data_IF_617608047547
#
_entry.id   IF_617608047547
#
_cell.length_a   1.000
_cell.length_b   1.000
_cell.length_c   1.000
_cell.angle_alpha   90.00
_cell.angle_beta   90.00
_cell.angle_gamma   90.00
#
_symmetry.space_group_name_H-M   'P 1'
#
loop_
_entity.id
_entity.type
_entity.pdbx_description
1 polymer ?
#
# COMPACT_ATOMS: atom_id res chain seq x y z
N UNK A 1 27.44 -45.09 -11.60
CA UNK A 1 26.02 -45.30 -11.30
C UNK A 1 26.23 -44.11 -9.61
N UNK A 2 27.00 -45.04 -8.57
CA UNK A 2 26.66 -43.76 -7.45
C UNK A 2 27.50 -42.58 -7.48
N UNK A 3 28.51 -42.42 -8.16
CA UNK A 3 28.92 -40.81 -7.87
C UNK A 3 28.31 -40.01 -8.51
N UNK A 4 27.64 -40.40 -9.46
CA UNK A 4 26.74 -39.37 -9.71
C UNK A 4 25.40 -38.91 -9.05
N UNK A 5 25.03 -40.21 -8.05
CA UNK A 5 23.90 -39.74 -6.84
C UNK A 5 24.19 -38.69 -5.95
N UNK A 6 25.73 -39.22 -5.34
CA UNK A 6 26.53 -38.44 -4.47
C UNK A 6 26.38 -36.82 -4.97
N UNK A 7 27.10 -36.81 -6.12
CA UNK A 7 26.85 -35.14 -6.85
C UNK A 7 25.85 -34.64 -6.93
N UNK A 8 24.65 -35.47 -7.17
CA UNK A 8 23.10 -34.51 -7.25
C UNK A 8 22.87 -34.27 -6.31
N UNK A 9 22.92 -35.29 -5.15
CA UNK A 9 22.48 -34.82 -3.62
C UNK A 9 23.25 -33.49 -3.27
N UNK A 10 24.59 -33.94 -3.17
CA UNK A 10 25.47 -32.50 -2.99
C UNK A 10 25.22 -30.82 -3.42
N UNK A 11 24.67 -31.01 -4.33
CA UNK A 11 24.81 -29.97 -5.52
C UNK A 11 23.06 -29.18 -5.17
N UNK A 12 22.09 -30.24 -4.54
CA UNK A 12 20.74 -29.87 -4.44
C UNK A 12 21.04 -29.21 -2.59
N UNK A 13 22.06 -30.26 -1.64
CA UNK A 13 22.58 -28.98 -0.58
C UNK A 13 22.90 -27.94 -0.49
N UNK A 14 23.45 -27.86 -1.13
CA UNK A 14 24.76 -26.41 -1.69
C UNK A 14 23.60 -25.09 -2.37
N UNK A 15 22.85 -25.20 -2.96
CA UNK A 15 22.03 -24.53 -3.61
C UNK A 15 20.76 -24.28 -2.28
N UNK A 16 20.15 -25.59 -1.55
CA UNK A 16 19.35 -25.22 -0.60
C UNK A 16 20.05 -24.07 0.80
N UNK A 17 21.39 -24.38 0.70
CA UNK A 17 22.28 -23.48 1.91
C UNK A 17 22.18 -22.14 1.46
N UNK A 18 22.34 -21.91 0.14
CA UNK A 18 22.72 -20.59 -0.49
C UNK A 18 21.01 -19.82 -0.59
N UNK A 19 19.98 -20.57 -0.65
CA UNK A 19 18.96 -19.68 -0.61
C UNK A 19 18.17 -19.21 0.70
N UNK A 20 19.07 -20.26 1.41
CA UNK A 20 18.52 -19.56 2.90
C UNK A 20 18.88 -18.30 3.34
N UNK A 21 19.55 -17.99 2.90
CA UNK A 21 19.66 -16.02 3.50
C UNK A 21 18.52 -15.47 2.90
N UNK A 22 18.11 -15.69 1.49
CA UNK A 22 17.09 -15.20 0.55
C UNK A 22 15.25 -15.41 1.10
N UNK A 23 15.35 -16.48 1.80
CA UNK A 23 14.29 -16.65 2.49
C UNK A 23 14.20 -16.10 3.81
N UNK A 24 14.97 -15.78 4.57
CA UNK A 24 15.31 -15.86 5.60
C UNK A 24 14.69 -14.00 5.54
N UNK A 25 15.61 -13.36 4.57
CA UNK A 25 15.18 -11.83 4.82
C UNK A 25 13.76 -11.87 3.65
N UNK A 26 13.57 -12.10 3.16
CA UNK A 26 11.80 -12.82 2.39
C UNK A 26 10.72 -13.15 3.82
N UNK A 27 11.16 -13.79 4.54
CA UNK A 27 10.80 -14.23 6.25
C UNK A 27 10.10 -13.09 7.11
N UNK A 28 11.34 -12.16 7.17
CA UNK A 28 11.20 -10.99 7.96
C UNK A 28 10.80 -10.10 6.82
N UNK A 29 10.88 -9.71 6.15
CA UNK A 29 9.90 -8.55 5.29
C UNK A 29 8.57 -8.91 5.25
N UNK A 30 7.96 -10.72 5.01
CA UNK A 30 6.49 -11.09 5.51
C UNK A 30 5.95 -10.53 6.61
N UNK A 31 7.34 -10.85 7.89
CA UNK A 31 6.76 -11.04 9.11
C UNK A 31 6.38 -9.67 9.37
N UNK A 32 7.18 -8.43 8.52
CA UNK A 32 7.19 -6.71 9.17
C UNK A 32 5.29 -6.81 8.29
N UNK A 33 5.39 -7.37 7.04
CA UNK A 33 4.11 -6.70 6.66
C UNK A 33 2.73 -7.41 7.35
N UNK A 34 2.70 -8.67 8.11
CA UNK A 34 1.63 -8.91 8.53
C UNK A 34 1.83 -8.34 10.56
N UNK A 35 2.62 -7.92 10.58
CA UNK A 35 2.44 -7.28 11.97
C UNK A 35 2.06 -5.61 11.87
N UNK A 36 1.55 -5.30 10.41
CA UNK A 36 1.01 -4.00 10.25
C UNK A 36 1.90 -2.73 10.71
N UNK A 37 3.06 -3.39 10.72
CA UNK A 37 4.48 -1.73 10.87
C UNK A 37 4.75 -1.11 10.10
N UNK A 38 4.06 -1.38 8.19
CA UNK A 38 4.11 -0.37 7.47
C UNK A 38 3.01 0.62 7.76
N UNK A 39 3.24 1.48 7.69
CA UNK A 39 2.07 2.89 7.69
C UNK A 39 1.57 2.56 6.35
N UNK A 40 1.84 1.80 5.79
CA UNK A 40 0.60 1.87 4.60
C UNK A 40 -0.47 0.48 4.75
N UNK A 41 -0.40 -0.50 6.10
CA UNK A 41 -1.13 -1.64 6.05
C UNK A 41 -2.09 -1.39 7.62
N UNK A 42 -1.80 0.48 8.07
CA UNK A 42 -3.09 0.24 8.84
C UNK A 42 -4.62 -0.03 7.99
N UNK A 43 -5.05 -0.86 8.58
CA UNK A 43 -6.74 -0.63 8.18
C UNK A 43 -7.42 0.46 8.42
N UNK A 44 -6.93 1.35 7.42
CA UNK A 44 -7.92 2.60 7.47
C UNK A 44 -9.18 2.34 6.34
N UNK A 45 -10.49 3.14 6.82
CA UNK A 45 -11.72 2.67 5.91
C UNK A 45 -11.54 4.14 5.13
N UNK A 46 -11.57 3.96 3.61
CA UNK A 46 -11.82 5.33 2.79
C UNK A 46 -13.25 5.46 2.23
N UNK A 47 -13.45 6.57 2.52
CA UNK A 47 -14.82 6.77 1.38
C UNK A 47 -14.72 7.98 0.90
N UNK A 48 -15.83 8.04 -0.11
CA UNK A 48 -15.13 8.58 -1.61
C UNK A 48 -16.95 8.86 -1.45
N UNK A 49 -17.46 10.58 -1.64
CA UNK A 49 -18.48 10.73 -2.07
C UNK A 49 -18.58 12.27 -2.05
N UNK A 50 -19.03 12.78 -3.19
CA UNK A 50 -19.31 13.64 -4.29
C UNK A 50 -17.89 14.60 -4.36
N UNK A 51 -17.07 13.67 -4.75
CA UNK A 51 -15.34 14.14 -5.05
C UNK A 51 -14.81 14.58 -4.13
N UNK A 52 -14.98 14.35 -2.84
CA UNK A 52 -14.47 14.47 -1.04
C UNK A 52 -13.77 13.53 -1.00
N UNK A 53 -12.65 13.14 -0.40
CA UNK A 53 -12.16 12.29 -0.18
C UNK A 53 -12.08 11.85 1.57
N UNK A 54 -12.67 10.83 2.28
CA UNK A 54 -12.78 10.75 3.97
C UNK A 54 -11.72 9.75 4.25
N UNK A 55 -11.25 9.55 4.90
CA UNK A 55 -10.88 8.67 5.59
C UNK A 55 -10.93 8.06 7.21
N UNK A 56 -10.97 7.38 7.81
CA UNK A 56 -11.13 6.87 9.51
C UNK A 56 -9.90 6.67 9.94
N UNK A 57 -9.70 8.11 10.30
CA UNK A 57 -7.99 7.65 11.37
C UNK A 57 -8.28 7.37 12.67
N UNK A 58 -9.65 7.56 13.44
CA UNK A 58 -9.54 7.27 14.99
C UNK A 58 -10.99 6.85 15.32
N UNK A 59 -11.96 7.77 15.55
CA UNK A 59 -13.66 7.38 14.87
C UNK A 59 -14.33 8.26 14.51
N UNK A 60 -13.99 9.31 13.63
CA UNK A 60 -14.86 10.24 13.11
C UNK A 60 -14.35 10.22 11.36
N UNK A 61 -15.26 10.27 10.74
CA UNK A 61 -14.80 10.75 9.03
C UNK A 61 -14.40 11.88 9.01
N UNK A 62 -13.10 12.33 8.53
CA UNK A 62 -12.30 13.29 8.27
C UNK A 62 -12.43 13.56 6.86
N UNK A 63 -12.49 14.58 5.91
CA UNK A 63 -12.29 15.09 4.61
C UNK A 63 -10.80 15.22 4.52
N UNK A 64 -10.17 14.86 3.70
CA UNK A 64 -9.08 14.88 3.28
C UNK A 64 -9.05 15.57 1.90
N UNK A 65 -7.91 16.22 1.65
CA UNK A 65 -7.27 16.42 0.14
C UNK A 65 -6.72 15.58 0.04
N UNK A 66 -6.65 14.80 -0.98
CA UNK A 66 -5.93 13.44 -1.93
C UNK A 66 -5.33 13.89 -3.19
N UNK A 67 -4.37 13.82 -3.60
CA UNK A 67 -3.33 14.06 -4.35
C UNK A 67 -2.49 12.59 -5.25
N UNK A 68 -3.07 12.18 -6.20
CA UNK A 68 -3.03 10.85 -7.30
C UNK A 68 -1.67 10.97 -7.68
N UNK A 69 -0.36 9.73 -7.10
CA UNK A 69 0.80 9.67 -7.78
C UNK A 69 0.69 8.48 -8.76
N UNK A 70 -0.21 7.63 -8.42
CA UNK A 70 0.40 6.06 -9.41
C UNK A 70 -1.01 5.66 -9.01
N UNK A 71 -1.70 5.18 -10.31
CA UNK A 71 -2.99 4.47 -10.35
C UNK A 71 -3.32 3.19 -10.82
N UNK A 72 -3.39 2.35 -10.65
CA UNK A 72 -3.27 0.86 -10.75
C UNK A 72 -4.78 0.19 -10.87
N UNK A 73 -5.61 -0.61 -11.39
CA UNK A 73 -6.76 -0.91 -11.39
C UNK A 73 -7.26 -1.72 -9.99
N UNK A 74 -6.51 -2.37 -9.13
CA UNK A 74 -6.42 -3.05 -7.80
C UNK A 74 -5.74 -2.28 -6.80
N UNK A 75 -5.03 -1.27 -7.06
CA UNK A 75 -4.69 -0.45 -6.25
C UNK A 75 -4.07 1.17 -6.61
N UNK A 76 -4.15 2.24 -5.45
CA UNK A 76 -3.95 3.82 -5.82
C UNK A 76 -2.60 4.08 -5.02
N UNK A 77 -1.40 4.66 -5.65
CA UNK A 77 -0.52 5.30 -4.82
C UNK A 77 -1.15 6.84 -4.38
N UNK A 78 -1.46 7.27 -3.26
CA UNK A 78 -2.07 8.69 -2.89
C UNK A 78 -0.89 9.04 -1.62
N UNK A 79 -1.26 10.58 -1.92
CA UNK A 79 -0.72 11.52 -0.92
C UNK A 79 -1.72 12.59 -0.51
N UNK A 80 -1.75 12.19 0.74
CA UNK A 80 -3.11 12.99 1.69
C UNK A 80 -2.44 13.77 2.43
N UNK A 81 -3.31 14.76 2.94
CA UNK A 81 -3.10 15.82 4.03
C UNK A 81 -4.85 15.94 4.33
N UNK A 82 -4.74 16.04 5.62
CA UNK A 82 -6.14 16.60 6.38
C UNK A 82 -6.65 17.84 6.00
N UNK A 83 -7.55 18.10 6.25
CA UNK A 83 -8.02 19.97 5.50
C UNK A 83 -8.46 20.68 7.29
N UNK A 84 -8.59 19.83 8.53
CA UNK A 84 -8.34 20.50 9.24
C UNK A 84 -7.37 20.73 9.89
N UNK A 85 -7.41 22.11 10.70
CA UNK A 85 -6.69 23.20 10.90
C UNK A 85 -6.08 22.41 12.54
N UNK A 86 -4.96 21.46 12.71
CA UNK A 86 -4.52 21.23 13.90
C UNK A 86 -4.99 22.45 14.98
N UNK A 87 -5.53 22.23 16.06
CA UNK A 87 -5.31 23.06 17.18
C UNK A 87 -4.20 24.18 17.64
N UNK A 88 -2.96 23.67 17.46
CA UNK A 88 -1.63 24.54 17.34
C UNK A 88 -1.49 25.26 15.84
N UNK A 89 -2.73 25.69 15.27
CA UNK A 89 -2.64 26.95 14.25
C UNK A 89 -1.86 26.31 12.58
N UNK A 90 -1.23 24.41 12.61
CA UNK A 90 0.06 24.10 12.21
C UNK A 90 -1.24 23.00 10.81
N UNK A 91 -1.29 23.57 10.03
CA UNK A 91 -1.82 22.72 8.62
C UNK A 91 -0.57 21.37 8.72
N UNK A 92 -1.71 20.32 9.13
CA UNK A 92 -1.03 18.97 8.59
C UNK A 92 0.32 18.09 7.61
N UNK A 93 1.04 17.53 8.06
CA UNK A 93 2.36 17.45 6.36
C UNK A 93 1.56 16.09 5.58
N UNK A 94 1.72 16.11 4.51
CA UNK A 94 1.28 15.38 3.55
C UNK A 94 1.87 14.12 4.02
N UNK A 95 0.64 12.97 3.73
CA UNK A 95 1.08 11.78 4.57
C UNK A 95 0.78 11.15 2.97
N UNK A 96 1.40 9.84 3.05
CA UNK A 96 1.45 9.26 1.90
C UNK A 96 0.78 7.57 2.37
N UNK A 97 -0.06 7.17 1.38
CA UNK A 97 -0.80 6.00 1.69
C UNK A 97 -0.63 5.32 -0.10
N UNK A 98 -1.22 4.14 0.35
CA UNK A 98 -2.10 2.87 -0.32
C UNK A 98 -3.10 2.80 -0.15
N UNK A 99 -4.09 3.11 -1.26
CA UNK A 99 -5.87 2.80 -1.09
C UNK A 99 -5.23 1.63 -2.34
N UNK A 100 -5.64 -0.16 -1.25
CA UNK A 100 -6.09 -1.19 -2.31
C UNK A 100 -7.82 -1.38 -1.94
N UNK A 101 -7.97 -1.78 -3.29
CA UNK A 101 -9.58 -2.05 -3.81
C UNK A 101 -10.18 -2.88 -2.28
N UNK A 102 -9.60 -3.25 -1.25
CA UNK A 102 -10.85 -3.92 -0.31
C UNK A 102 -10.22 -3.01 0.64
N UNK A 103 -10.00 -1.61 0.63
CA UNK A 103 -10.33 -0.54 1.72
C UNK A 103 -11.49 0.55 1.51
N UNK A 104 -11.95 0.09 0.45
CA UNK A 104 -13.57 0.90 0.33
C UNK A 104 -14.13 0.13 0.00
N UNK A 105 -15.89 0.59 -0.10
CA UNK A 105 -16.53 -0.33 -1.11
C UNK A 105 -16.67 -0.37 -2.49
N UNK A 106 -16.77 -1.75 -3.23
CA UNK A 106 -16.76 -1.69 -4.73
C UNK A 106 -16.82 -0.72 -5.57
N UNK A 107 -18.09 0.02 -5.44
CA UNK A 107 -18.37 1.50 -6.11
C UNK A 107 -18.02 2.31 -5.81
N UNK A 108 -17.73 2.65 -4.65
CA UNK A 108 -16.89 3.77 -4.24
C UNK A 108 -15.42 3.96 -4.67
N UNK A 109 -14.96 2.84 -4.50
CA UNK A 109 -13.61 2.54 -5.34
C UNK A 109 -13.64 2.85 -6.77
N UNK A 110 -14.10 2.15 -7.61
CA UNK A 110 -14.51 2.54 -9.18
C UNK A 110 -14.51 3.89 -9.41
N UNK A 111 -15.13 4.67 -8.69
CA UNK A 111 -15.72 6.33 -8.75
C UNK A 111 -14.11 7.10 -8.33
N UNK A 112 -13.66 6.36 -7.42
CA UNK A 112 -12.54 6.67 -6.75
C UNK A 112 -11.20 6.64 -7.54
N UNK A 113 -11.08 5.60 -8.71
CA UNK A 113 -9.94 5.37 -9.59
C UNK A 113 -10.14 6.19 -10.66
N UNK A 114 -11.56 6.41 -11.25
CA UNK A 114 -12.01 7.13 -12.08
C UNK A 114 -11.49 8.51 -11.91
N UNK A 115 -11.57 9.55 -10.85
CA UNK A 115 -11.52 10.41 -10.37
C UNK A 115 -10.13 10.90 -10.36
N UNK A 116 -9.16 10.09 -9.42
CA UNK A 116 -7.73 9.62 -9.87
C UNK A 116 -7.01 9.74 -11.19
N UNK A 117 -7.66 9.01 -12.01
CA UNK A 117 -7.62 8.94 -13.20
C UNK A 117 -7.27 10.34 -14.14
N UNK A 118 -8.44 11.08 -13.78
CA UNK A 118 -8.76 12.03 -14.35
C UNK A 118 -7.76 13.14 -14.46
N UNK A 119 -7.26 13.01 -12.57
CA UNK A 119 -6.16 14.27 -12.01
C UNK A 119 -5.15 13.97 -12.80
N UNK A 120 -4.48 12.61 -12.97
CA UNK A 120 -3.42 12.29 -12.74
C UNK A 120 -3.50 12.56 -14.35
N UNK A 121 -3.94 11.95 -15.26
CA UNK A 121 -3.55 12.59 -16.64
C UNK A 121 -3.84 13.76 -17.00
N UNK A 122 -4.52 15.06 -16.24
CA UNK A 122 -4.36 16.40 -16.11
C UNK A 122 -2.82 17.03 -15.87
N UNK A 123 -2.01 15.95 -15.26
CA UNK A 123 -1.32 16.75 -14.50
C UNK A 123 0.63 16.30 -15.39
N UNK A 124 -0.05 15.28 -16.72
CA UNK A 124 0.77 14.50 -17.28
C UNK A 124 0.62 15.88 -19.06
N UNK A 125 -0.30 16.44 -19.30
CA UNK A 125 -0.73 17.82 -19.78
C UNK A 125 0.33 19.18 -19.63
#
# INVERSE_FOLDING_TARGET
MSYLLVLTVYFHGAVLVALCPLFIVQSIYIRKLWRGKFIFCRPRQWQFFNGQARVKLTQDWQSVDVVAHQVWPSCVIIRYRENDINAAGKRPRWQWDIVMFDACEHESFRQFIALMRCEYQAKEV
#
